data_IF_056831625781
#
_entry.id   IF_056831625781
#
_cell.length_a   1.000
_cell.length_b   1.000
_cell.length_c   1.000
_cell.angle_alpha   90.00
_cell.angle_beta   90.00
_cell.angle_gamma   90.00
#
_symmetry.space_group_name_H-M   'P 1'
#
loop_
_entity.id
_entity.type
_entity.pdbx_description
1 polymer ?
#
# COMPACT_ATOMS: atom_id res chain seq x y z
N UNK A 1 -4.35 -23.34 7.48
CA UNK A 1 -4.58 -23.10 9.28
C UNK A 1 -5.82 -21.85 9.08
N UNK A 2 -6.21 -22.09 10.60
CA UNK A 2 -6.97 -20.19 10.76
C UNK A 2 -6.02 -19.73 10.50
N UNK A 3 -7.05 -17.94 9.86
CA UNK A 3 -6.10 -17.00 9.93
C UNK A 3 -5.62 -16.48 10.90
N UNK A 4 -4.95 -15.59 11.37
CA UNK A 4 -4.12 -15.24 12.57
C UNK A 4 -3.74 -13.85 12.21
N UNK A 5 -4.30 -13.10 13.18
CA UNK A 5 -3.73 -11.21 12.59
C UNK A 5 -3.46 -10.56 13.85
N UNK A 6 -1.89 -9.90 13.85
CA UNK A 6 -1.11 -9.18 15.00
C UNK A 6 -2.57 -8.19 15.31
N UNK A 7 -3.14 -8.03 16.31
CA UNK A 7 -3.71 -6.84 16.77
C UNK A 7 -2.83 -6.16 17.46
N UNK A 8 -3.18 -4.66 17.29
CA UNK A 8 -2.18 -3.62 17.32
C UNK A 8 -2.51 -3.30 19.19
N UNK A 9 -4.49 -3.44 18.90
CA UNK A 9 -4.76 -3.41 20.64
C UNK A 9 -4.67 -4.24 22.03
N UNK A 10 -4.22 -5.67 21.68
CA UNK A 10 -3.65 -6.46 22.63
C UNK A 10 -2.33 -6.98 22.70
N UNK A 11 -1.63 -6.76 21.46
CA UNK A 11 0.16 -6.69 20.86
C UNK A 11 0.29 -8.40 20.93
N UNK A 12 -0.39 -9.15 20.46
CA UNK A 12 -0.60 -10.53 20.10
C UNK A 12 -1.66 -11.09 18.51
N UNK A 13 -0.71 -11.72 18.35
CA UNK A 13 -1.40 -12.74 16.81
C UNK A 13 -3.05 -13.41 17.76
N UNK A 14 -3.91 -12.95 17.08
CA UNK A 14 -5.48 -13.79 17.46
C UNK A 14 -5.68 -14.45 16.59
N UNK A 15 -6.39 -15.30 16.31
CA UNK A 15 -7.44 -16.36 15.49
C UNK A 15 -8.50 -15.39 14.76
N UNK A 16 -8.38 -15.17 13.50
CA UNK A 16 -9.29 -13.90 13.29
C UNK A 16 -10.33 -14.81 13.13
N UNK A 17 -11.68 -13.97 13.62
CA UNK A 17 -13.05 -14.39 13.25
C UNK A 17 -13.92 -13.14 12.86
N UNK A 18 -14.60 -13.51 11.87
CA UNK A 18 -15.41 -12.45 11.14
C UNK A 18 -16.72 -12.12 11.98
N UNK A 19 -16.93 -10.79 12.31
CA UNK A 19 -18.19 -10.20 13.44
C UNK A 19 -19.25 -11.01 13.00
N UNK A 20 -20.23 -11.45 11.55
CA UNK A 20 -20.89 -11.90 11.27
C UNK A 20 -20.75 -12.96 9.50
N UNK A 21 -20.79 -13.80 10.01
CA UNK A 21 -20.78 -14.86 8.80
C UNK A 21 -19.39 -15.17 8.57
N UNK A 22 -19.22 -14.83 7.15
CA UNK A 22 -17.73 -15.03 6.16
C UNK A 22 -17.89 -13.31 5.85
N UNK A 23 -18.56 -12.50 6.39
CA UNK A 23 -18.62 -11.20 5.76
C UNK A 23 -16.96 -10.58 6.28
N UNK A 24 -16.52 -9.78 5.70
CA UNK A 24 -15.16 -8.75 6.80
C UNK A 24 -15.45 -7.78 6.36
N UNK A 25 -15.39 -6.90 7.15
CA UNK A 25 -15.55 -4.98 7.25
C UNK A 25 -14.48 -4.63 7.40
N UNK A 26 -13.82 -4.58 6.58
CA UNK A 26 -12.12 -3.39 6.73
C UNK A 26 -12.23 -1.57 6.23
N UNK A 27 -11.83 -1.29 6.79
CA UNK A 27 -11.57 0.36 7.02
C UNK A 27 -10.06 0.39 6.80
N UNK A 28 -9.63 1.17 5.91
CA UNK A 28 -8.14 1.84 6.17
C UNK A 28 -8.10 3.22 5.91
N UNK A 29 -7.25 4.12 6.82
CA UNK A 29 -7.38 5.18 6.57
C UNK A 29 -6.41 5.81 5.35
N UNK A 30 -6.95 6.73 4.52
CA UNK A 30 -6.79 6.91 3.33
C UNK A 30 -5.43 8.35 3.06
N UNK A 31 -5.36 8.60 2.37
CA UNK A 31 -4.01 9.96 1.96
C UNK A 31 -5.25 11.25 1.70
N UNK A 32 -4.35 12.58 2.76
CA UNK A 32 -4.34 13.35 2.13
C UNK A 32 -4.03 13.90 1.34
N UNK A 33 -4.90 14.56 0.43
CA UNK A 33 -4.53 14.54 -1.36
C UNK A 33 -4.17 16.50 -1.45
N UNK A 34 -3.08 16.51 -1.23
CA UNK A 34 -2.09 17.86 -1.06
C UNK A 34 -1.67 17.68 -1.98
N UNK A 35 -0.46 16.53 -2.38
CA UNK A 35 0.79 16.35 -3.01
C UNK A 35 0.73 14.81 -4.19
N UNK A 36 1.39 14.22 -4.79
CA UNK A 36 2.18 13.23 -5.29
C UNK A 36 2.15 12.55 -3.66
N UNK A 37 2.01 11.15 -4.57
CA UNK A 37 2.26 10.30 -3.17
C UNK A 37 3.81 9.40 -3.07
N UNK A 38 4.20 9.20 -1.90
CA UNK A 38 5.67 8.67 -1.38
C UNK A 38 5.55 7.06 -1.21
N UNK A 39 6.54 7.16 -1.62
CA UNK A 39 7.16 5.13 -0.80
C UNK A 39 6.12 4.68 0.23
N UNK A 40 6.47 5.74 1.38
CA UNK A 40 5.90 5.37 2.33
C UNK A 40 4.57 5.03 2.18
N UNK A 41 3.54 6.30 1.66
CA UNK A 41 2.32 5.58 0.93
C UNK A 41 1.85 4.41 0.57
N UNK A 42 2.91 4.00 -0.77
CA UNK A 42 2.86 2.94 -1.29
C UNK A 42 3.14 1.60 -0.26
N UNK A 43 3.36 1.88 0.59
CA UNK A 43 3.71 0.46 1.56
C UNK A 43 2.63 0.67 2.21
N UNK A 44 1.78 1.53 2.40
CA UNK A 44 0.42 1.21 3.26
C UNK A 44 -0.42 0.38 2.36
N UNK A 45 -0.18 1.06 0.99
CA UNK A 45 -1.08 0.83 -0.02
C UNK A 45 -0.96 -0.77 -0.43
N UNK A 46 0.25 -1.30 -0.75
CA UNK A 46 0.41 -2.67 -0.89
C UNK A 46 0.48 -3.44 0.41
N UNK A 47 0.56 -3.37 0.93
CA UNK A 47 -0.06 -4.01 2.25
C UNK A 47 -0.62 -4.30 2.63
N UNK A 48 -2.25 -3.45 2.69
CA UNK A 48 -3.33 -3.53 2.45
C UNK A 48 -4.27 -4.08 1.51
N UNK A 49 -3.55 -4.37 0.10
CA UNK A 49 -4.12 -5.04 -1.05
C UNK A 49 -3.68 -6.20 -1.02
N UNK A 50 -2.53 -6.47 -0.66
CA UNK A 50 -2.33 -7.88 -0.09
C UNK A 50 -2.74 -8.73 0.60
N UNK A 51 -3.15 -7.78 2.01
CA UNK A 51 -4.92 -8.24 2.88
C UNK A 51 -5.66 -8.52 2.69
N UNK A 52 -6.31 -7.41 1.23
CA UNK A 52 -7.69 -7.94 0.75
C UNK A 52 -7.60 -8.72 -0.51
N UNK A 53 -6.35 -9.24 -1.19
CA UNK A 53 -6.46 -10.03 -1.53
C UNK A 53 -5.77 -11.87 -1.09
N UNK A 54 -5.56 -11.82 0.22
CA UNK A 54 -5.78 -12.71 0.52
C UNK A 54 -7.00 -13.28 1.22
N UNK A 55 -7.84 -11.89 1.86
CA UNK A 55 -9.23 -12.65 2.36
C UNK A 55 -10.20 -12.63 1.28
N UNK A 56 -9.71 -12.66 0.10
CA UNK A 56 -11.22 -12.98 -0.55
C UNK A 56 -10.33 -13.96 -1.96
N UNK A 57 -9.02 -14.33 -1.46
CA UNK A 57 -8.80 -15.61 -2.19
C UNK A 57 -8.87 -16.94 -0.77
N UNK A 58 -9.05 -16.36 0.54
CA UNK A 58 -9.34 -17.34 1.41
C UNK A 58 -11.49 -17.31 1.46
N UNK A 59 -11.69 -17.13 0.47
CA UNK A 59 -13.15 -16.61 0.19
C UNK A 59 -13.88 -15.74 1.55
N UNK A 60 -13.30 -14.85 1.97
CA UNK A 60 -14.55 -13.95 2.79
C UNK A 60 -14.86 -13.05 1.64
N UNK A 61 -16.35 -13.18 1.86
CA UNK A 61 -17.28 -11.63 1.48
C UNK A 61 -16.63 -10.23 1.81
N UNK A 62 -15.48 -10.00 1.71
CA UNK A 62 -14.92 -8.47 2.25
C UNK A 62 -15.53 -7.21 1.75
N UNK A 63 -15.77 -6.33 2.46
CA UNK A 63 -16.03 -4.95 2.10
C UNK A 63 -15.03 -3.89 2.62
N UNK A 64 -14.40 -4.06 1.44
CA UNK A 64 -13.01 -2.87 1.98
C UNK A 64 -13.05 -1.29 1.51
N UNK A 65 -13.04 -0.49 2.85
CA UNK A 65 -13.47 1.15 2.05
C UNK A 65 -11.94 1.89 3.15
N UNK A 66 -11.90 2.82 1.77
CA UNK A 66 -10.46 3.36 2.45
C UNK A 66 -10.80 5.12 1.96
N UNK A 67 -10.52 5.50 2.56
CA UNK A 67 -10.83 7.52 2.20
C UNK A 67 -10.13 8.13 1.72
N UNK A 68 -10.91 9.22 1.20
CA UNK A 68 -9.89 10.25 0.90
C UNK A 68 -9.86 11.74 1.77
N UNK A 69 -8.97 12.21 1.90
CA UNK A 69 -9.28 13.35 2.98
C UNK A 69 -8.47 14.56 1.70
N UNK A 70 -9.70 15.14 1.53
CA UNK A 70 -10.11 16.07 0.67
C UNK A 70 -10.24 17.50 1.15
N UNK A 71 -9.97 17.51 2.26
CA UNK A 71 -9.93 18.92 3.02
C UNK A 71 -9.00 19.16 4.39
N UNK A 72 -8.35 19.29 4.20
CA UNK A 72 -7.44 19.80 5.50
C UNK A 72 -6.42 21.14 5.57
N UNK A 73 -5.92 21.39 6.16
CA UNK A 73 -4.93 22.26 6.69
C UNK A 73 -3.78 22.19 5.26
N UNK A 74 -3.41 21.64 4.74
CA UNK A 74 -2.34 21.19 4.20
C UNK A 74 -2.80 21.42 2.75
N UNK A 75 -4.24 20.79 2.41
CA UNK A 75 -4.52 21.12 0.83
C UNK A 75 -4.53 22.88 0.79
N UNK A 76 -5.14 23.35 1.39
CA UNK A 76 -6.08 24.72 1.77
C UNK A 76 -4.81 25.84 1.10
N UNK A 77 -3.67 25.42 2.05
CA UNK A 77 -2.32 25.72 1.88
C UNK A 77 -1.32 25.76 0.58
N UNK A 78 -1.66 24.42 0.07
CA UNK A 78 -1.63 24.19 -1.65
C UNK A 78 -1.93 24.65 -2.26
N UNK A 79 -3.53 24.82 -2.28
CA UNK A 79 -4.02 25.17 -3.10
C UNK A 79 -4.12 26.89 -3.44
N UNK A 80 -3.75 27.29 -2.18
CA UNK A 80 -3.34 29.07 -1.65
C UNK A 80 -1.88 29.15 -2.52
N UNK A 81 -1.14 28.56 -2.34
CA UNK A 81 0.62 28.33 -2.78
C UNK A 81 0.16 28.57 -4.22
N UNK A 82 -0.41 27.52 -4.90
CA UNK A 82 -0.62 27.16 -6.73
C UNK A 82 -1.11 28.13 -7.32
N UNK A 83 -2.45 29.16 -6.25
CA UNK A 83 -3.16 30.14 -7.36
C UNK A 83 -4.30 29.00 -7.73
N UNK A 84 -5.07 27.67 -7.57
CA UNK A 84 -5.53 27.50 -7.68
C UNK A 84 -6.78 26.94 -6.44
N UNK A 85 -8.24 26.81 -7.16
CA UNK A 85 -8.92 26.01 -6.07
C UNK A 85 -8.51 24.68 -5.17
N UNK A 86 -8.93 24.36 -4.18
CA UNK A 86 -8.51 23.05 -3.59
C UNK A 86 -9.56 22.15 -3.80
N UNK A 87 -10.67 21.73 -4.72
CA UNK A 87 -10.97 20.86 -5.43
C UNK A 87 -10.21 20.75 -6.96
N UNK A 88 -9.85 21.28 -7.56
CA UNK A 88 -9.04 21.19 -8.53
C UNK A 88 -7.43 20.72 -8.12
N UNK A 89 -7.31 21.08 -7.24
CA UNK A 89 -5.84 20.61 -6.39
C UNK A 89 -6.33 18.94 -6.20
N UNK A 90 -6.92 18.73 -5.34
CA UNK A 90 -7.90 17.43 -4.93
C UNK A 90 -7.88 16.97 -5.83
N UNK A 91 -8.85 16.90 -6.51
CA UNK A 91 -9.73 15.90 -8.04
C UNK A 91 -7.71 15.52 -8.65
N UNK A 92 -6.96 16.74 -9.33
CA UNK A 92 -5.53 16.16 -9.66
C UNK A 92 -4.82 15.52 -8.94
N UNK A 93 -4.92 15.62 -7.39
CA UNK A 93 -3.86 14.35 -6.40
C UNK A 93 -4.65 13.23 -6.65
N UNK A 94 -6.28 12.98 -6.50
CA UNK A 94 -6.48 12.35 -6.54
C UNK A 94 -6.35 11.12 -8.04
N UNK A 95 -6.90 11.71 -8.69
CA UNK A 95 -6.33 10.89 -10.14
C UNK A 95 -5.08 10.64 -10.63
N UNK A 96 -4.04 11.73 -10.01
CA UNK A 96 -2.60 11.20 -9.41
C UNK A 96 -2.29 10.12 -8.59
N UNK A 97 -2.66 9.73 -7.43
CA UNK A 97 -2.54 8.76 -6.44
C UNK A 97 -3.73 7.39 -7.29
N UNK A 98 -4.50 7.37 -8.21
CA UNK A 98 -5.15 6.40 -8.58
C UNK A 98 -4.37 5.93 -9.46
N UNK A 99 -3.26 6.51 -10.57
CA UNK A 99 -2.32 6.61 -11.67
C UNK A 99 -1.20 5.65 -10.40
N UNK A 100 -0.49 5.60 -9.71
CA UNK A 100 0.48 5.29 -9.03
C UNK A 100 0.33 4.03 -8.17
N UNK A 101 -1.25 3.91 -7.77
CA UNK A 101 -1.74 2.45 -7.41
C UNK A 101 -2.02 1.74 -8.74
N UNK A 102 -2.08 2.06 -9.50
CA UNK A 102 -2.55 0.94 -11.03
C UNK A 102 -1.06 0.82 -11.52
N UNK A 103 -0.03 1.25 -11.11
CA UNK A 103 1.28 1.09 -11.90
C UNK A 103 1.85 0.34 -10.78
N UNK A 104 1.71 0.34 -9.44
CA UNK A 104 1.76 -0.65 -8.39
C UNK A 104 1.30 -1.94 -8.19
N UNK A 105 0.36 -2.23 -9.36
CA UNK A 105 -0.69 -3.68 -9.06
C UNK A 105 -2.09 -3.49 -7.89
N UNK A 106 -2.06 -1.90 -7.18
CA UNK A 106 -2.96 -1.84 -6.20
C UNK A 106 -4.42 -2.01 -6.83
N UNK A 107 -5.43 -3.33 -6.03
CA UNK A 107 -6.73 -3.01 -6.41
C UNK A 107 -7.16 -1.89 -5.51
N UNK A 108 -7.80 -1.47 -6.21
CA UNK A 108 -9.26 -0.44 -5.84
C UNK A 108 -9.79 -0.95 -5.05
N UNK A 109 -10.08 -0.05 -3.55
CA UNK A 109 -10.95 -0.31 -2.52
C UNK A 109 -12.30 -0.35 -2.66
N UNK A 110 -13.65 -1.43 -2.33
CA UNK A 110 -14.71 -0.89 -2.56
C UNK A 110 -15.37 0.12 -2.78
N UNK A 111 -15.04 0.50 -1.21
CA UNK A 111 -15.57 2.14 -1.65
C UNK A 111 -14.72 3.28 -0.93
N UNK A 112 -14.60 4.71 -1.85
CA UNK A 112 -14.21 5.52 -1.47
C UNK A 112 -14.49 6.49 -1.29
N UNK A 113 -15.15 6.73 0.20
CA UNK A 113 -15.38 8.24 0.46
C UNK A 113 -14.48 8.99 0.92
N UNK A 114 -15.57 10.74 0.30
CA UNK A 114 -14.27 11.45 0.17
C UNK A 114 -14.79 12.43 1.73
N UNK A 115 -13.59 12.81 2.41
CA UNK A 115 -14.81 14.02 3.69
C UNK A 115 -15.14 14.91 3.59
N UNK A 116 -15.10 15.62 2.08
CA UNK A 116 -16.54 16.83 1.67
C UNK A 116 -17.32 16.41 1.66
N UNK A 117 -18.01 15.14 1.72
CA UNK A 117 -18.91 14.12 1.03
C UNK A 117 -19.51 14.06 2.61
N UNK A 118 -19.32 13.79 3.02
CA UNK A 118 -19.75 13.48 4.71
C UNK A 118 -20.00 14.65 5.88
N UNK A 119 -19.96 15.63 5.67
CA UNK A 119 -19.64 16.64 6.72
C UNK A 119 -21.21 16.95 7.39
N UNK A 120 -22.08 16.80 6.77
CA UNK A 120 -23.65 16.07 7.42
C UNK A 120 -23.31 15.29 8.65
N UNK A 121 -22.59 13.83 8.37
CA UNK A 121 -22.77 13.33 9.10
C UNK A 121 -21.71 13.33 10.12
N UNK A 122 -20.56 14.15 10.26
CA UNK A 122 -19.61 15.20 11.10
C UNK A 122 -20.32 15.88 11.99
N UNK A 123 -21.11 16.83 11.61
CA UNK A 123 -22.25 17.90 12.53
C UNK A 123 -23.21 16.51 13.26
N UNK A 124 -23.58 15.76 12.80
CA UNK A 124 -24.39 14.25 13.98
C UNK A 124 -23.93 14.03 15.03
N UNK A 125 -22.35 13.25 14.25
CA UNK A 125 -21.79 12.84 15.43
C UNK A 125 -20.84 13.82 16.42
N UNK A 126 -20.38 14.90 15.88
CA UNK A 126 -20.16 15.90 16.83
C UNK A 126 -21.13 16.63 17.93
N UNK A 127 -23.13 16.65 17.34
CA UNK A 127 -23.50 17.14 17.98
C UNK A 127 -23.98 15.64 19.49
N UNK A 128 -23.40 14.30 18.99
CA UNK A 128 -23.70 13.30 19.69
C UNK A 128 -23.18 13.34 20.57
N UNK A 129 -21.53 13.70 20.42
CA UNK A 129 -20.60 13.88 21.48
C UNK A 129 -20.71 14.90 22.05
N UNK A 130 -21.72 16.33 21.94
CA UNK A 130 -21.45 17.50 23.19
C UNK A 130 -22.79 17.12 23.91
N UNK A 131 -23.76 16.20 23.49
CA UNK A 131 -24.70 15.62 24.21
C UNK A 131 -24.53 15.08 25.22
N UNK A 132 -23.99 14.05 24.85
CA UNK A 132 -23.50 13.30 25.88
C UNK A 132 -21.96 13.70 26.43
N UNK A 133 -21.67 14.63 26.12
CA UNK A 133 -20.73 15.79 26.97
C UNK A 133 -19.10 15.80 26.85
N UNK A 134 -19.05 14.46 25.68
CA UNK A 134 -17.33 14.51 25.46
C UNK A 134 -16.74 15.05 24.31
N UNK A 135 -17.95 16.32 23.87
CA UNK A 135 -17.38 17.40 23.14
C UNK A 135 -17.84 19.17 23.76
N UNK A 136 -17.46 19.92 23.65
CA UNK A 136 -17.74 21.08 23.56
C UNK A 136 -17.67 22.53 22.82
N UNK A 137 -18.45 23.54 22.42
CA UNK A 137 -18.37 24.64 21.74
C UNK A 137 -17.65 26.19 22.55
N UNK A 138 -16.39 26.40 22.77
CA UNK A 138 -16.56 27.43 23.67
C UNK A 138 -17.04 28.95 23.32
N UNK A 139 -17.41 28.56 21.98
CA UNK A 139 -17.44 30.16 21.15
C UNK A 139 -16.56 30.70 20.36
N UNK A 140 -15.59 30.50 20.07
CA UNK A 140 -14.55 30.56 19.16
C UNK A 140 -14.76 30.41 17.68
N UNK A 141 -15.96 29.43 17.39
CA UNK A 141 -16.12 28.91 16.04
C UNK A 141 -15.63 27.38 15.95
N UNK A 142 -14.41 26.90 17.44
CA UNK A 142 -14.10 25.67 17.05
C UNK A 142 -15.10 24.69 18.31
N UNK A 143 -15.10 23.21 18.17
CA UNK A 143 -15.74 22.38 18.80
C UNK A 143 -14.63 21.75 19.21
N UNK A 144 -14.35 21.52 20.38
CA UNK A 144 -13.59 20.53 20.44
C UNK A 144 -13.91 18.80 21.11
N UNK A 145 -13.05 17.82 21.26
CA UNK A 145 -13.43 16.61 22.21
C UNK A 145 -12.22 16.88 23.62
N UNK A 146 -13.44 16.51 24.37
CA UNK A 146 -12.93 16.86 26.14
C UNK A 146 -12.07 14.85 25.87
N UNK A 147 -10.69 14.60 25.84
CA UNK A 147 -9.95 13.59 25.84
C UNK A 147 -10.29 13.16 27.50
N UNK A 148 -10.43 13.83 28.49
CA UNK A 148 -10.11 13.36 30.11
C UNK A 148 -11.34 12.89 30.20
N UNK A 149 -12.50 13.11 29.66
CA UNK A 149 -13.92 12.28 30.06
C UNK A 149 -13.86 11.05 29.14
N UNK A 150 -12.96 10.31 28.37
CA UNK A 150 -12.71 9.03 27.54
C UNK A 150 -12.49 8.21 28.94
N UNK A 151 -12.66 6.98 29.25
CA UNK A 151 -12.11 6.31 29.93
C UNK A 151 -11.29 5.13 29.02
N UNK A 152 -10.10 5.15 29.46
CA UNK A 152 -9.39 4.40 28.30
C UNK A 152 -8.62 4.74 27.50
N UNK A 153 -8.51 6.39 26.80
CA UNK A 153 -7.75 6.71 25.84
C UNK A 153 -6.49 6.56 26.55
N UNK A 154 -5.52 6.36 25.30
CA UNK A 154 -4.35 5.87 25.13
C UNK A 154 -4.31 4.34 25.30
N UNK A 155 -5.35 3.75 24.97
CA UNK A 155 -5.80 2.04 25.30
C UNK A 155 -4.78 1.37 23.86
N UNK A 156 -4.70 1.99 22.71
CA UNK A 156 -4.64 1.36 21.35
C UNK A 156 -3.18 1.59 21.72
N UNK A 157 -2.02 2.85 21.55
CA UNK A 157 -0.94 3.76 21.84
C UNK A 157 0.20 2.92 22.95
N UNK A 158 -1.22 2.25 23.75
CA UNK A 158 -0.29 2.30 25.26
C UNK A 158 0.34 3.53 25.88
N UNK A 159 0.25 4.53 25.56
CA UNK A 159 0.15 5.92 26.06
C UNK A 159 -0.41 6.24 27.48
N UNK A 160 -0.21 6.74 28.31
CA UNK A 160 -0.89 7.18 29.61
C UNK A 160 -0.88 8.86 29.51
N UNK A 161 -1.87 9.26 29.78
CA UNK A 161 -2.78 10.42 29.76
C UNK A 161 -1.35 11.45 30.61
N UNK A 162 -1.31 11.19 31.61
CA UNK A 162 -0.12 11.86 32.40
C UNK A 162 1.40 12.06 31.57
N UNK A 163 1.99 10.98 30.98
CA UNK A 163 2.76 11.30 29.99
C UNK A 163 2.49 12.23 29.03
N UNK A 164 1.41 12.24 28.23
CA UNK A 164 1.11 12.93 26.69
C UNK A 164 0.88 14.16 28.04
N UNK A 165 0.22 14.95 28.98
CA UNK A 165 0.51 15.99 29.39
C UNK A 165 1.66 16.68 29.75
N UNK A 166 2.68 15.72 30.04
CA UNK A 166 4.51 16.49 29.92
C UNK A 166 4.68 16.94 29.13
N UNK A 167 4.37 15.78 27.62
CA UNK A 167 5.28 15.85 26.94
C UNK A 167 4.54 17.11 25.64
N UNK A 168 3.51 17.97 26.00
CA UNK A 168 2.70 18.51 25.64
C UNK A 168 3.29 20.11 25.17
N UNK A 169 3.97 20.27 23.92
CA UNK A 169 4.52 21.58 23.94
C UNK A 169 3.08 22.68 24.15
N UNK A 170 3.38 23.47 25.49
CA UNK A 170 2.42 24.33 25.73
C UNK A 170 2.65 25.83 24.99
N UNK A 171 1.84 25.93 23.85
CA UNK A 171 1.08 26.59 23.21
C UNK A 171 -0.10 26.99 23.81
N UNK A 172 -0.56 27.74 25.09
CA UNK A 172 -2.29 27.94 25.18
C UNK A 172 -2.76 28.18 24.08
N UNK A 173 -3.25 27.32 23.80
CA UNK A 173 -4.81 27.75 22.90
C UNK A 173 -5.60 28.10 24.24
N UNK A 174 -5.64 29.12 24.35
CA UNK A 174 -6.35 29.27 25.74
C UNK A 174 -7.99 29.19 25.47
N UNK A 175 -8.64 28.84 24.63
CA UNK A 175 -9.87 27.89 24.25
C UNK A 175 -9.91 26.38 25.03
N UNK A 176 -9.14 26.12 24.98
CA UNK A 176 -9.34 24.44 25.20
C UNK A 176 -9.01 24.66 26.90
N UNK A 177 -9.87 23.49 27.07
CA UNK A 177 -9.84 22.89 28.61
C UNK A 177 -9.08 22.28 29.27
N UNK A 178 -8.67 21.34 27.99
CA UNK A 178 -7.58 20.60 28.68
C UNK A 178 -6.66 20.85 27.61
N UNK A 179 -5.13 21.03 27.38
CA UNK A 179 -3.84 20.84 26.38
C UNK A 179 -4.29 19.51 25.32
N UNK A 180 -4.58 18.35 25.93
CA UNK A 180 -4.68 17.10 25.41
C UNK A 180 -6.53 17.00 24.33
N UNK A 181 -6.75 18.17 24.45
CA UNK A 181 -8.45 18.21 23.98
C UNK A 181 -8.10 18.73 22.34
N UNK A 182 -8.84 17.99 21.36
CA UNK A 182 -8.40 18.07 20.28
C UNK A 182 -9.51 18.65 19.23
N UNK A 183 -9.39 19.11 18.36
CA UNK A 183 -10.48 19.49 17.29
C UNK A 183 -11.07 18.95 16.49
N UNK A 184 -12.53 18.85 16.87
CA UNK A 184 -13.89 18.17 15.77
C UNK A 184 -13.92 18.79 14.86
N UNK A 185 -14.19 20.13 15.22
CA UNK A 185 -14.93 21.24 14.30
C UNK A 185 -13.77 22.35 14.36
N UNK A 186 -13.30 22.91 13.14
CA UNK A 186 -12.16 23.73 12.83
C UNK A 186 -13.45 25.35 12.46
N UNK A 187 -13.34 26.27 12.97
CA UNK A 187 -13.88 27.62 12.66
C UNK A 187 -12.96 28.24 11.49
N UNK A 188 -13.78 29.07 10.66
CA UNK A 188 -13.55 29.16 9.19
C UNK A 188 -12.50 30.64 9.20
N UNK A 189 -11.06 30.50 8.53
CA UNK A 189 -10.56 31.82 9.21
C UNK A 189 -11.20 31.72 7.47
N UNK A 190 -10.95 33.73 7.60
CA UNK A 190 -10.55 34.62 5.84
C UNK A 190 -10.03 33.76 4.79
N UNK A 191 -11.02 33.50 3.70
CA UNK A 191 -10.64 32.79 2.48
C UNK A 191 -10.79 31.45 2.37
N UNK A 192 -10.37 30.45 3.99
CA UNK A 192 -10.55 29.62 3.66
C UNK A 192 -12.44 28.43 3.18
N UNK A 193 -11.96 27.26 2.39
CA UNK A 193 -13.30 26.41 2.23
C UNK A 193 -14.14 26.36 3.92
N UNK A 194 -15.10 26.12 3.70
CA UNK A 194 -15.68 26.43 4.54
C UNK A 194 -17.67 26.01 4.89
N UNK A 195 -17.71 25.12 5.87
CA UNK A 195 -19.54 24.51 5.55
C UNK A 195 -20.25 25.48 6.75
N UNK A 196 -21.53 25.55 6.02
CA UNK A 196 -22.33 26.12 7.58
C UNK A 196 -22.38 24.94 8.47
N UNK A 197 -22.56 25.08 9.84
CA UNK A 197 -22.48 24.38 10.93
C UNK A 197 -23.31 25.23 12.33
N UNK A 198 -23.96 24.43 13.51
CA UNK A 198 -24.41 24.99 14.52
C UNK A 198 -23.38 25.24 14.88
N UNK A 199 -22.30 25.32 15.25
CA UNK A 199 -21.31 26.21 15.59
C UNK A 199 -21.06 27.43 14.66
N UNK A 200 -21.80 27.93 13.69
CA UNK A 200 -20.59 28.63 12.60
C UNK A 200 -19.89 28.20 11.19
N UNK A 201 -19.73 28.91 10.54
CA UNK A 201 -18.98 28.10 9.47
C UNK A 201 -17.54 27.62 9.82
N UNK A 202 -17.27 26.66 9.04
CA UNK A 202 -16.10 25.66 9.57
C UNK A 202 -15.59 24.91 8.49
N UNK A 203 -14.92 23.94 9.09
CA UNK A 203 -14.93 22.85 8.75
C UNK A 203 -14.30 21.37 9.68
N UNK A 204 -14.40 20.26 8.82
CA UNK A 204 -13.83 18.91 10.17
C UNK A 204 -12.43 19.35 10.32
N UNK A 205 -12.01 18.81 11.74
CA UNK A 205 -10.84 18.30 12.17
C UNK A 205 -10.51 16.89 11.80
N UNK A 206 -9.09 16.65 11.65
CA UNK A 206 -8.68 15.56 10.80
C UNK A 206 -9.55 14.34 11.07
N UNK A 207 -9.28 14.06 12.49
CA UNK A 207 -9.77 13.24 13.27
C UNK A 207 -11.64 12.27 12.78
N UNK A 208 -12.42 13.60 12.95
CA UNK A 208 -13.73 13.40 12.87
C UNK A 208 -14.26 12.54 11.47
N UNK A 209 -13.43 12.68 10.51
CA UNK A 209 -13.84 12.09 9.19
C UNK A 209 -13.47 11.01 8.92
N UNK A 210 -13.09 10.14 9.92
CA UNK A 210 -12.71 8.62 9.59
C UNK A 210 -13.47 7.75 10.37
N UNK A 211 -14.20 8.34 11.58
CA UNK A 211 -14.88 7.89 12.24
C UNK A 211 -16.02 7.89 12.13
N UNK A 212 -16.22 9.27 11.28
CA UNK A 212 -17.91 9.12 10.20
C UNK A 212 -17.94 8.02 8.66
N UNK A 213 -16.95 8.55 8.69
CA UNK A 213 -17.00 8.07 7.36
C UNK A 213 -17.04 6.00 6.77
N UNK A 214 -16.18 5.73 7.82
CA UNK A 214 -16.02 4.12 8.39
C UNK A 214 -17.57 3.50 9.28
N UNK A 215 -17.60 4.34 10.13
CA UNK A 215 -19.27 4.13 10.72
C UNK A 215 -20.35 3.98 9.90
N UNK A 216 -20.38 5.10 8.46
CA UNK A 216 -21.06 5.29 7.37
C UNK A 216 -21.08 3.93 6.66
N UNK A 217 -20.29 3.78 6.11
CA UNK A 217 -19.83 2.54 5.42
C UNK A 217 -19.95 1.11 6.07
N UNK A 218 -19.29 0.78 7.03
CA UNK A 218 -19.44 0.03 7.64
C UNK A 218 -20.32 -0.90 9.26
N UNK A 219 -20.92 0.34 9.29
CA UNK A 219 -21.72 0.03 10.99
C UNK A 219 -20.53 0.46 11.79
N UNK A 220 -21.75 0.93 13.09
CA UNK A 220 -20.69 1.35 14.33
C UNK A 220 -19.95 0.34 15.13
N UNK A 221 -19.36 -1.22 14.53
CA UNK A 221 -18.63 -2.20 14.63
C UNK A 221 -18.19 -2.62 13.99
N UNK A 222 -16.81 -2.83 12.96
CA UNK A 222 -16.81 -3.32 11.96
C UNK A 222 -15.09 -4.19 12.72
N UNK A 223 -14.65 -5.32 11.30
CA UNK A 223 -13.92 -6.39 11.34
C UNK A 223 -12.74 -5.70 11.59
N UNK A 224 -12.00 -4.88 10.68
CA UNK A 224 -10.44 -4.74 10.86
C UNK A 224 -10.23 -3.36 10.29
N UNK A 225 -9.65 -2.57 11.33
CA UNK A 225 -8.77 -1.40 11.09
C UNK A 225 -7.21 -1.23 10.55
N UNK A 226 -7.28 -0.24 9.66
CA UNK A 226 -6.27 -0.44 9.61
C UNK A 226 -5.17 0.39 8.70
N UNK A 227 -3.95 1.05 9.10
CA UNK A 227 -3.16 2.30 8.39
C UNK A 227 -1.55 2.53 8.14
N UNK A 228 -1.01 3.61 8.38
CA UNK A 228 0.45 3.85 8.73
C UNK A 228 0.86 3.78 9.85
N UNK A 229 2.18 3.53 10.10
CA UNK A 229 2.84 3.54 11.97
C UNK A 229 2.36 4.84 12.38
N UNK A 230 2.41 6.21 11.85
CA UNK A 230 2.01 7.36 12.53
C UNK A 230 0.77 7.66 13.14
N UNK A 231 -0.46 6.68 12.43
CA UNK A 231 -1.38 6.81 12.87
C UNK A 231 -1.96 6.19 13.47
N UNK A 232 -1.30 4.98 14.74
CA UNK A 232 -1.42 4.69 15.97
C UNK A 232 -1.59 5.97 16.96
N UNK A 233 -1.00 6.40 17.13
CA UNK A 233 -1.18 8.59 17.90
C UNK A 233 -0.61 9.68 16.96
N UNK A 234 -1.86 10.96 16.67
CA UNK A 234 -2.81 10.46 17.58
C UNK A 234 -4.02 10.00 17.17
N UNK A 235 -3.90 9.53 15.59
CA UNK A 235 -4.98 9.63 15.16
C UNK A 235 -6.01 8.55 15.03
N UNK A 236 -5.96 7.14 15.05
CA UNK A 236 -6.63 6.29 15.12
C UNK A 236 -7.22 6.15 16.69
N UNK A 237 -6.15 6.80 18.23
CA UNK A 237 -6.56 7.08 18.76
C UNK A 237 -7.74 7.80 19.08
N UNK A 238 -7.52 8.63 18.59
CA UNK A 238 -8.68 9.42 18.80
C UNK A 238 -9.93 9.19 17.72
N UNK A 239 -10.36 8.49 16.72
CA UNK A 239 -10.92 7.67 15.93
C UNK A 239 -11.78 6.64 17.42
N UNK A 240 -11.07 6.07 17.64
CA UNK A 240 -11.14 5.31 18.92
C UNK A 240 -12.38 6.26 20.12
N UNK A 241 -11.79 7.20 20.19
CA UNK A 241 -12.52 7.80 21.43
C UNK A 241 -13.88 8.56 21.36
N UNK A 242 -13.48 8.90 19.73
CA UNK A 242 -14.65 9.67 19.20
C UNK A 242 -16.03 8.35 19.28
N UNK A 243 -15.53 7.46 17.95
CA UNK A 243 -16.70 6.53 17.62
C UNK A 243 -17.29 5.50 19.18
N UNK A 244 -16.23 4.87 19.92
CA UNK A 244 -16.99 4.73 20.87
C UNK A 244 -17.83 5.20 21.96
N UNK A 245 -17.21 6.74 22.04
CA UNK A 245 -18.45 7.86 23.09
C UNK A 245 -19.53 7.99 22.21
N UNK A 246 -19.24 8.04 20.99
CA UNK A 246 -20.62 8.00 20.22
C UNK A 246 -22.00 7.34 19.54
N UNK A 247 -21.04 6.00 19.82
CA UNK A 247 -21.94 5.09 20.03
C UNK A 247 -22.23 4.16 20.97
N UNK A 248 -21.43 4.34 21.98
CA UNK A 248 -21.03 3.44 22.85
C UNK A 248 -20.94 1.51 22.82
N UNK A 249 -20.39 1.50 21.71
CA UNK A 249 -20.12 0.12 21.06
C UNK A 249 -18.10 0.14 20.53
N UNK A 250 -17.68 -0.76 20.79
CA UNK A 250 -16.23 -1.35 20.21
C UNK A 250 -16.21 -0.87 18.98
N UNK A 251 -15.08 0.06 18.69
CA UNK A 251 -15.13 0.81 17.54
C UNK A 251 -14.61 -0.58 16.14
N UNK A 252 -13.83 -0.98 16.58
CA UNK A 252 -13.17 -2.19 15.65
C UNK A 252 -11.98 -3.34 16.10
N UNK A 253 -12.16 -4.35 15.80
CA UNK A 253 -12.12 -5.77 16.83
C UNK A 253 -10.45 -6.28 16.36
N UNK A 254 -9.76 -5.78 15.08
CA UNK A 254 -8.50 -6.21 14.79
C UNK A 254 -7.87 -4.42 14.42
N UNK A 255 -6.67 -4.21 15.08
CA UNK A 255 -5.57 -2.95 14.16
C UNK A 255 -4.83 -3.27 13.74
N UNK A 256 -4.56 -3.18 12.38
CA UNK A 256 -3.41 -3.51 11.64
C UNK A 256 -2.80 -2.45 11.59
N UNK A 257 -1.35 -2.30 11.47
CA UNK A 257 -0.66 -0.88 11.36
C UNK A 257 0.38 -1.45 10.64
N UNK A 258 0.66 -1.02 9.25
CA UNK A 258 2.07 -1.36 8.40
C UNK A 258 3.19 -0.51 9.12
N UNK A 259 4.81 -1.28 9.06
CA UNK A 259 6.13 -0.76 9.55
C UNK A 259 6.17 0.72 8.98
N UNK A 260 7.23 0.94 9.09
CA UNK A 260 7.88 2.52 8.44
C UNK A 260 8.65 2.38 7.55
N UNK A 261 8.81 3.14 6.67
CA UNK A 261 9.60 3.19 5.89
C UNK A 261 11.28 3.92 5.80
N UNK A 262 12.36 3.71 5.86
CA UNK A 262 13.71 4.26 6.03
C UNK A 262 13.92 4.16 5.01
N UNK A 263 14.85 5.48 4.58
CA UNK A 263 15.97 5.41 3.47
C UNK A 263 16.97 5.73 3.76
N UNK A 264 17.93 4.65 3.38
CA UNK A 264 19.42 4.48 3.91
C UNK A 264 19.67 4.37 5.36
N UNK A 265 18.73 3.73 6.30
CA UNK A 265 18.80 3.42 7.61
C UNK A 265 18.43 4.78 8.09
N UNK A 266 17.89 5.85 7.83
CA UNK A 266 17.35 6.88 8.20
C UNK A 266 15.77 7.32 7.96
N UNK A 267 14.96 8.04 8.68
CA UNK A 267 13.49 7.99 8.70
C UNK A 267 13.36 9.47 7.18
N UNK A 268 12.70 8.74 6.51
CA UNK A 268 12.01 9.57 4.98
C UNK A 268 11.35 10.88 5.74
N UNK A 269 12.52 11.89 5.20
CA UNK A 269 11.17 13.48 5.30
C UNK A 269 11.92 13.85 4.17
N UNK A 270 10.96 15.59 4.41
CA UNK A 270 11.34 16.37 2.92
C UNK A 270 12.43 17.13 4.07
N UNK A 271 12.66 17.32 5.32
CA UNK A 271 13.90 18.54 5.61
C UNK A 271 15.22 17.46 5.28
N UNK A 272 15.21 16.10 5.29
CA UNK A 272 16.70 15.43 4.76
C UNK A 272 16.96 15.46 3.57
N UNK A 273 15.56 15.63 2.59
CA UNK A 273 16.06 15.77 1.06
C UNK A 273 15.84 14.49 0.59
N UNK A 274 15.63 13.27 1.77
CA UNK A 274 15.37 11.56 1.14
C UNK A 274 13.99 11.15 0.86
N UNK A 275 13.11 12.65 0.34
CA UNK A 275 11.80 12.10 0.41
C UNK A 275 11.75 11.68 -1.21
N UNK A 276 11.04 10.93 -1.62
CA UNK A 276 10.92 10.18 -2.88
C UNK A 276 9.27 9.64 -3.38
N UNK A 277 8.64 10.52 -4.13
CA UNK A 277 7.28 10.15 -4.61
C UNK A 277 7.43 8.79 -5.19
N UNK A 278 6.65 8.08 -5.40
CA UNK A 278 6.19 6.74 -6.30
C UNK A 278 6.84 7.21 -7.35
N UNK A 279 6.10 8.32 -7.98
CA UNK A 279 6.62 8.53 -9.31
C UNK A 279 7.67 8.83 -9.97
N UNK A 280 9.06 9.14 -8.54
CA UNK A 280 10.33 9.34 -9.27
C UNK A 280 11.27 8.04 -8.96
N UNK A 281 10.59 7.07 -8.02
CA UNK A 281 11.02 5.67 -8.00
C UNK A 281 10.62 5.19 -9.17
N UNK A 282 9.21 5.11 -9.61
CA UNK A 282 8.83 4.45 -10.82
C UNK A 282 8.91 5.00 -12.30
N UNK A 283 9.96 6.00 -12.29
CA UNK A 283 10.57 6.89 -13.73
C UNK A 283 12.12 5.58 -13.60
N UNK A 284 12.72 5.62 -12.68
CA UNK A 284 13.99 4.43 -12.46
C UNK A 284 13.74 3.32 -12.54
N UNK A 285 12.75 2.90 -11.75
CA UNK A 285 12.90 1.64 -11.92
C UNK A 285 11.46 0.58 -11.77
N UNK A 286 11.34 -0.14 -12.68
CA UNK A 286 10.06 -0.98 -12.89
C UNK A 286 9.25 -1.00 -11.80
N UNK A 287 7.42 -1.45 -12.26
CA UNK A 287 6.79 -0.97 -11.04
C UNK A 287 6.89 -2.20 -9.98
N UNK A 288 7.08 -3.36 -10.43
CA UNK A 288 7.18 -5.15 -10.17
C UNK A 288 8.12 -4.81 -9.26
N UNK A 289 9.21 -4.11 -9.63
CA UNK A 289 10.73 -3.98 -8.64
C UNK A 289 9.99 -3.57 -7.48
N UNK A 290 9.66 -2.42 -7.34
CA UNK A 290 8.79 -1.44 -6.18
C UNK A 290 7.90 -2.50 -5.66
N UNK A 291 7.29 -2.79 -6.02
CA UNK A 291 6.07 -3.73 -5.63
C UNK A 291 6.38 -4.99 -4.92
N UNK A 292 7.56 -5.92 -5.46
CA UNK A 292 8.28 -7.00 -4.64
C UNK A 292 8.94 -6.63 -3.36
N UNK A 293 9.92 -5.46 -3.84
CA UNK A 293 10.31 -5.16 -2.44
C UNK A 293 9.61 -4.96 -1.34
N UNK A 294 8.39 -4.38 -1.60
CA UNK A 294 7.19 -3.88 -0.44
C UNK A 294 6.69 -5.02 0.04
N UNK A 295 6.58 -6.12 -0.50
CA UNK A 295 6.31 -7.34 -0.21
C UNK A 295 7.04 -8.23 0.23
N UNK A 296 8.25 -8.50 -0.22
CA UNK A 296 9.51 -8.88 0.50
C UNK A 296 9.46 -8.99 2.11
N UNK A 297 9.06 -7.97 2.53
CA UNK A 297 9.43 -7.51 4.02
C UNK A 297 7.82 -8.03 4.38
N UNK A 298 7.93 -8.60 5.66
CA UNK A 298 6.78 -8.53 6.50
C UNK A 298 5.96 -7.25 6.86
N UNK A 299 4.63 -6.86 6.38
CA UNK A 299 4.13 -5.96 6.29
C UNK A 299 4.34 -4.64 7.71
N UNK A 300 4.12 -5.40 8.98
CA UNK A 300 4.40 -4.59 10.31
C UNK A 300 5.85 -4.24 10.39
N UNK A 301 6.99 -4.62 10.20
CA UNK A 301 8.61 -4.87 10.02
C UNK A 301 8.87 -3.39 9.49
N UNK A 302 9.89 -2.79 9.59
CA UNK A 302 10.11 -1.52 9.11
C UNK A 302 11.19 -1.74 7.90
N UNK A 303 11.00 -1.12 6.61
CA UNK A 303 11.35 -1.67 5.52
C UNK A 303 12.32 -0.19 5.03
N UNK A 304 13.64 -0.73 4.88
CA UNK A 304 14.35 0.30 4.13
C UNK A 304 14.87 0.09 2.43
N UNK A 305 14.47 1.40 2.31
CA UNK A 305 14.65 1.55 0.90
C UNK A 305 15.83 2.19 0.06
N UNK A 306 16.63 1.27 -0.36
CA UNK A 306 18.19 2.00 -1.03
C UNK A 306 18.29 0.80 -2.80
N UNK A 307 19.03 2.06 -3.02
CA UNK A 307 18.65 1.48 -4.72
C UNK A 307 19.72 -0.14 -4.29
N UNK A 308 20.62 -0.62 -3.74
CA UNK A 308 21.01 -2.01 -3.37
C UNK A 308 19.51 -2.75 -3.05
N UNK A 309 18.80 -2.50 -2.36
CA UNK A 309 17.51 -3.36 -2.38
C UNK A 309 16.30 -3.35 -3.61
N UNK A 310 16.54 -2.38 -4.04
CA UNK A 310 15.93 -2.48 -5.75
C UNK A 310 16.53 -3.39 -6.63
N UNK A 311 17.92 -3.32 -6.69
CA UNK A 311 18.88 -3.93 -7.36
C UNK A 311 18.26 -5.90 -7.32
N UNK A 312 18.31 -6.15 -5.66
CA UNK A 312 18.19 -7.37 -5.37
C UNK A 312 16.22 -7.77 -5.42
N UNK A 313 15.94 -7.07 -5.06
CA UNK A 313 14.60 -7.18 -5.92
C UNK A 313 14.03 -7.36 -6.99
N UNK A 314 14.88 -7.09 -8.13
CA UNK A 314 14.45 -7.03 -9.36
C UNK A 314 15.69 -8.48 -9.64
N UNK A 315 16.64 -8.87 -9.36
CA UNK A 315 17.63 -10.29 -9.59
C UNK A 315 16.14 -11.02 -9.12
N UNK A 316 15.75 -11.02 -7.64
CA UNK A 316 14.91 -12.04 -7.35
C UNK A 316 13.51 -12.37 -8.34
N UNK A 317 12.93 -10.84 -9.03
CA UNK A 317 11.62 -11.43 -9.97
C UNK A 317 12.72 -11.55 -10.79
N UNK A 318 13.49 -11.70 -11.73
CA UNK A 318 14.11 -12.17 -13.22
C UNK A 318 14.51 -13.45 -12.94
N UNK A 319 14.49 -14.23 -11.57
CA UNK A 319 14.43 -15.34 -11.27
C UNK A 319 13.28 -16.14 -11.12
N UNK A 320 12.45 -15.51 -11.10
CA UNK A 320 11.07 -15.73 -11.13
C UNK A 320 10.75 -16.01 -12.70
N UNK A 321 10.77 -14.92 -13.79
CA UNK A 321 10.30 -14.77 -14.88
C UNK A 321 11.09 -15.14 -15.48
N UNK A 322 12.48 -15.99 -15.65
CA UNK A 322 13.49 -16.92 -16.14
C UNK A 322 12.61 -18.06 -15.93
N UNK A 323 11.86 -18.33 -14.45
CA UNK A 323 11.55 -19.80 -14.45
C UNK A 323 10.24 -19.56 -15.21
N UNK A 324 9.46 -18.77 -15.77
CA UNK A 324 8.21 -18.63 -16.39
C UNK A 324 8.49 -18.56 -17.84
N UNK A 325 9.62 -18.23 -17.98
CA UNK A 325 9.45 -17.99 -19.56
C UNK A 325 10.10 -19.47 -20.90
N UNK A 326 9.45 -18.92 -21.55
CA UNK A 326 9.12 -20.54 -22.72
C UNK A 326 8.59 -21.70 -22.25
N UNK A 327 7.55 -21.64 -21.10
CA UNK A 327 6.44 -22.46 -21.15
C UNK A 327 5.23 -22.16 -22.02
N UNK A 328 4.40 -23.45 -22.80
CA UNK A 328 3.02 -23.38 -23.12
C UNK A 328 1.99 -22.42 -22.31
N UNK A 329 1.28 -21.95 -22.47
CA UNK A 329 -0.35 -22.28 -21.39
C UNK A 329 -0.79 -23.25 -21.20
N UNK A 330 -1.04 -23.68 -20.20
CA UNK A 330 -1.38 -24.66 -19.38
C UNK A 330 -2.43 -24.27 -17.93
N UNK A 331 -3.26 -25.19 -17.47
CA UNK A 331 -3.85 -24.76 -16.21
C UNK A 331 -3.13 -25.07 -15.21
N UNK A 332 -3.27 -24.19 -13.83
CA UNK A 332 -2.89 -24.38 -12.96
C UNK A 332 -3.14 -26.10 -12.24
N UNK A 333 -2.00 -27.11 -11.75
CA UNK A 333 -1.58 -28.38 -11.55
C UNK A 333 -0.66 -28.86 -10.93
N UNK A 334 -0.88 -29.53 -10.13
CA UNK A 334 0.47 -29.86 -9.51
C UNK A 334 0.77 -28.91 -7.96
N UNK A 335 1.97 -29.01 -7.16
CA UNK A 335 2.24 -28.51 -5.97
C UNK A 335 1.17 -28.32 -5.18
N UNK A 336 0.64 -29.08 -5.11
CA UNK A 336 -0.10 -28.82 -3.62
C UNK A 336 0.03 -28.81 -2.19
N UNK A 337 1.68 -29.24 -2.06
CA UNK A 337 2.20 -28.95 -1.28
C UNK A 337 2.45 -27.40 -0.68
N UNK A 338 2.66 -26.56 -2.18
CA UNK A 338 3.51 -25.56 -2.36
C UNK A 338 2.31 -24.63 -1.88
N UNK A 339 0.85 -24.84 -2.13
CA UNK A 339 -0.04 -24.34 -1.94
C UNK A 339 -0.47 -23.99 -0.56
N UNK A 340 -0.11 -25.65 0.23
CA UNK A 340 -0.70 -25.21 1.52
C UNK A 340 0.47 -24.74 2.48
N UNK A 341 1.61 -24.50 1.94
CA UNK A 341 2.83 -23.76 2.76
C UNK A 341 2.84 -22.18 2.19
N UNK A 342 2.01 -22.20 1.54
CA UNK A 342 2.30 -20.71 1.22
C UNK A 342 0.76 -20.10 1.95
N UNK A 343 -0.39 -20.83 1.74
CA UNK A 343 -1.41 -20.85 2.73
C UNK A 343 -0.99 -20.79 3.97
N UNK A 344 -0.40 -21.55 4.74
CA UNK A 344 0.52 -21.56 5.96
C UNK A 344 0.99 -20.15 6.03
N UNK A 345 1.94 -19.62 5.33
CA UNK A 345 2.44 -18.05 5.50
C UNK A 345 1.56 -17.02 5.81
N UNK A 346 0.73 -17.23 4.98
CA UNK A 346 -0.07 -16.37 4.77
C UNK A 346 -1.38 -15.88 6.00
N UNK A 347 -1.84 -17.49 6.38
CA UNK A 347 -2.48 -17.42 7.39
C UNK A 347 -1.46 -17.00 8.82
N UNK A 348 -0.27 -17.17 8.69
CA UNK A 348 0.47 -16.21 9.93
C UNK A 348 0.64 -14.93 10.19
N UNK A 349 -0.45 -14.14 10.13
CA UNK A 349 -0.33 -12.80 9.87
C UNK A 349 0.46 -11.94 8.38
N UNK A 350 -0.17 -12.49 7.31
CA UNK A 350 0.39 -12.20 6.32
C UNK A 350 1.66 -12.45 5.75
N UNK A 351 2.72 -13.04 6.65
CA UNK A 351 3.93 -13.32 6.15
C UNK A 351 4.41 -13.75 5.07
N UNK A 352 4.59 -12.73 4.07
CA UNK A 352 5.09 -12.33 2.61
C UNK A 352 6.03 -13.35 2.25
N UNK A 353 7.89 -12.92 3.58
CA UNK A 353 8.36 -13.19 3.29
C UNK A 353 8.66 -14.23 3.14
N UNK A 354 7.43 -15.04 4.29
CA UNK A 354 7.80 -16.84 4.51
C UNK A 354 7.42 -17.52 2.87
N UNK A 355 5.96 -16.84 2.45
CA UNK A 355 5.23 -16.13 1.41
C UNK A 355 5.96 -16.91 0.19
N UNK A 356 6.97 -15.47 0.03
CA UNK A 356 7.52 -15.48 -1.35
C UNK A 356 8.89 -16.73 -1.22
N UNK A 357 9.38 -17.16 -0.44
CA UNK A 357 10.21 -17.98 -0.13
C UNK A 357 9.91 -19.89 -0.76
N UNK A 358 8.27 -19.78 -0.86
CA UNK A 358 7.98 -20.94 -1.21
C UNK A 358 7.48 -20.69 -2.73
N UNK A 359 7.39 -19.68 -2.96
CA UNK A 359 7.44 -19.40 -4.60
C UNK A 359 8.85 -19.19 -5.06
N UNK A 360 9.24 -19.05 -4.17
CA UNK A 360 11.01 -19.43 -5.33
C UNK A 360 11.43 -21.37 -4.68
N UNK A 361 10.83 -21.94 -4.13
CA UNK A 361 10.76 -23.12 -4.02
C UNK A 361 10.24 -23.81 -5.37
N UNK A 362 8.86 -23.16 -5.76
CA UNK A 362 8.28 -23.60 -6.45
C UNK A 362 8.96 -23.29 -8.03
N UNK A 363 9.67 -22.29 -8.27
CA UNK A 363 10.59 -21.37 -9.50
C UNK A 363 11.52 -22.53 -9.65
N UNK A 364 12.26 -23.47 -8.42
CA UNK A 364 13.35 -23.75 -8.89
C UNK A 364 12.54 -25.39 -9.45
N UNK A 365 11.75 -25.81 -8.36
CA UNK A 365 10.30 -27.03 -9.78
C UNK A 365 10.51 -27.06 -10.66
N UNK A 366 9.68 -25.92 -11.11
CA UNK A 366 9.55 -25.33 -12.66
C UNK A 366 10.44 -26.17 -13.32
N UNK A 367 11.94 -25.11 -13.03
CA UNK A 367 13.10 -25.23 -13.58
C UNK A 367 13.57 -26.68 -13.89
N UNK A 368 13.57 -27.59 -12.74
CA UNK A 368 13.68 -29.29 -12.95
C UNK A 368 13.12 -29.74 -13.60
N UNK A 369 11.81 -29.82 -13.85
CA UNK A 369 10.41 -30.15 -14.63
C UNK A 369 10.96 -29.45 -15.90
N UNK A 370 11.45 -28.51 -16.05
CA UNK A 370 11.54 -27.98 -17.57
C UNK A 370 12.37 -29.10 -18.36
N UNK A 371 13.33 -29.63 -17.94
CA UNK A 371 14.29 -30.76 -18.12
C UNK A 371 14.11 -32.36 -18.37
N UNK A 372 12.81 -32.29 -17.80
CA UNK A 372 11.82 -33.39 -18.01
C UNK A 372 10.97 -33.69 -18.49
N UNK A 373 9.85 -32.88 -18.23
CA UNK A 373 8.78 -33.19 -18.03
C UNK A 373 7.95 -31.31 -18.50
N UNK A 374 7.92 -30.71 -19.49
CA UNK A 374 7.53 -28.97 -20.21
C UNK A 374 6.20 -29.04 -19.54
N UNK A 375 5.10 -29.89 -19.78
CA UNK A 375 3.79 -29.89 -19.73
C UNK A 375 3.51 -29.61 -18.48
N UNK A 376 4.43 -30.78 -17.38
CA UNK A 376 4.67 -30.34 -15.85
C UNK A 376 4.60 -28.89 -15.47
N UNK A 377 5.95 -28.70 -16.18
CA UNK A 377 6.40 -27.55 -15.33
C UNK A 377 5.48 -26.45 -15.77
N UNK A 378 5.05 -26.44 -17.15
CA UNK A 378 3.91 -25.41 -17.70
C UNK A 378 2.82 -25.48 -16.40
N UNK A 379 1.83 -26.69 -16.24
CA UNK A 379 1.09 -26.94 -14.78
C UNK A 379 1.32 -26.24 -13.59
N UNK A 380 2.64 -26.50 -13.50
CA UNK A 380 3.31 -25.94 -11.73
C UNK A 380 3.44 -24.21 -12.35
N UNK A 381 4.00 -24.12 -13.23
CA UNK A 381 4.24 -22.67 -13.71
C UNK A 381 3.48 -21.16 -13.35
N UNK A 382 2.10 -21.84 -14.10
CA UNK A 382 0.37 -21.99 -13.73
C UNK A 382 -0.22 -21.32 -12.78
N UNK A 383 0.48 -23.07 -11.20
CA UNK A 383 0.05 -22.38 -9.97
C UNK A 383 1.03 -21.42 -9.29
N UNK A 384 2.14 -21.37 -9.68
CA UNK A 384 3.31 -20.41 -9.34
C UNK A 384 2.97 -19.02 -9.71
N UNK A 385 2.11 -18.85 -11.14
CA UNK A 385 1.66 -17.46 -11.10
C UNK A 385 0.33 -17.21 -10.52
N UNK A 386 -0.46 -18.14 -10.08
CA UNK A 386 -2.28 -18.23 -9.51
C UNK A 386 -1.47 -17.39 -7.76
N UNK A 387 -0.81 -18.64 -7.23
CA UNK A 387 -0.18 -17.95 -6.00
C UNK A 387 0.58 -16.15 -6.04
N UNK A 388 1.43 -16.17 -6.58
CA UNK A 388 1.89 -15.17 -6.85
C UNK A 388 1.43 -13.99 -7.11
N UNK A 389 -0.33 -14.10 -8.02
CA UNK A 389 -1.11 -13.41 -7.85
C UNK A 389 -2.01 -12.43 -6.87
N UNK A 390 -1.53 -13.73 -5.73
CA UNK A 390 -2.23 -13.24 -4.56
C UNK A 390 -1.67 -11.78 -4.06
N UNK A 391 -0.04 -11.88 -3.82
CA UNK A 391 0.39 -10.73 -3.84
C UNK A 391 0.56 -9.66 -4.71
N UNK A 392 0.07 -9.80 -6.27
CA UNK A 392 -0.25 -8.82 -6.99
C UNK A 392 1.18 -9.47 -7.45
N UNK A 393 2.03 -10.04 -7.75
CA UNK A 393 3.42 -10.01 -8.33
C UNK A 393 3.34 -11.57 -9.32
N UNK A 394 4.07 -11.42 -10.98
CA UNK A 394 4.55 -12.25 -11.89
C UNK A 394 2.92 -12.92 -12.62
N UNK A 395 2.32 -11.49 -13.19
CA UNK A 395 1.53 -11.05 -13.92
C UNK A 395 1.54 -10.82 -15.25
N UNK A 396 3.16 -10.16 -15.40
CA UNK A 396 3.48 -9.69 -16.70
C UNK A 396 3.37 -11.21 -17.45
N UNK A 397 4.00 -10.70 -18.95
CA UNK A 397 4.52 -11.75 -19.50
C UNK A 397 5.87 -12.00 -19.60
N UNK A 398 6.80 -13.20 -19.62
CA UNK A 398 8.20 -13.04 -18.84
C UNK A 398 8.98 -12.34 -19.91
N UNK A 399 8.95 -12.33 -21.24
CA UNK A 399 10.15 -11.48 -22.01
C UNK A 399 9.49 -10.32 -22.18
N UNK A 400 8.39 -9.56 -21.33
CA UNK A 400 8.00 -8.28 -21.51
C UNK A 400 8.88 -7.86 -20.21
N UNK A 401 8.70 -8.32 -19.02
CA UNK A 401 9.74 -7.86 -18.13
C UNK A 401 10.71 -7.72 -17.78
N UNK A 402 11.32 -9.14 -18.84
CA UNK A 402 12.64 -9.46 -18.27
C UNK A 402 13.70 -8.42 -19.57
N UNK A 403 13.17 -7.99 -20.10
CA UNK A 403 13.58 -6.73 -21.65
C UNK A 403 12.54 -5.31 -21.31
N UNK A 404 12.18 -5.51 -20.23
CA UNK A 404 11.43 -4.03 -19.75
C UNK A 404 12.41 -3.11 -19.82
N UNK A 405 13.99 -3.01 -19.32
CA UNK A 405 14.98 -2.24 -19.25
C UNK A 405 15.38 -2.44 -20.46
N UNK A 406 15.19 -2.73 -21.42
CA UNK A 406 15.77 -2.76 -23.00
C UNK A 406 14.58 -1.43 -24.11
N UNK A 407 13.52 -1.34 -23.39
CA UNK A 407 12.59 -0.43 -23.68
C UNK A 407 12.43 0.81 -23.47
N UNK A 408 13.63 1.55 -24.02
CA UNK A 408 14.45 3.21 -23.63
C UNK A 408 15.47 3.27 -23.87
N UNK A 409 16.47 1.77 -23.93
CA UNK A 409 18.09 2.17 -24.01
C UNK A 409 18.35 1.68 -25.03
N UNK A 410 17.52 0.56 -25.69
CA UNK A 410 17.59 0.10 -26.89
C UNK A 410 16.48 -0.07 -27.67
N UNK A 411 16.63 -0.09 -29.51
CA UNK A 411 15.72 -0.28 -29.94
C UNK A 411 15.20 -1.92 -30.09
N UNK A 412 14.36 -2.66 -29.36
CA UNK A 412 14.02 -4.14 -29.40
C UNK A 412 13.96 -4.56 -30.48
N UNK A 413 13.02 -3.92 -31.57
CA UNK A 413 13.14 -4.77 -32.83
C UNK A 413 14.44 -4.07 -33.42
N UNK A 414 15.31 -3.44 -33.30
CA UNK A 414 16.58 -3.29 -34.06
C UNK A 414 17.49 -4.47 -32.92
N UNK A 415 17.45 -4.75 -32.19
CA UNK A 415 18.24 -5.89 -31.18
C UNK A 415 17.42 -7.31 -31.80
N UNK A 416 16.38 -7.25 -32.07
CA UNK A 416 15.92 -8.99 -33.04
C UNK A 416 16.39 -8.92 -34.10
N UNK A 417 16.34 -7.70 -35.06
CA UNK A 417 17.10 -7.58 -36.41
C UNK A 417 18.47 -8.28 -36.35
N UNK A 418 19.24 -7.64 -35.53
CA UNK A 418 20.92 -7.70 -35.47
C UNK A 418 20.98 -8.65 -34.74
N UNK A 419 19.97 -9.68 -33.79
CA UNK A 419 20.10 -11.60 -33.75
C UNK A 419 19.76 -11.91 -34.92
N UNK A 420 18.37 -11.99 -35.60
CA UNK A 420 18.20 -12.54 -36.71
C UNK A 420 19.24 -12.77 -37.79
N UNK A 421 20.07 -11.59 -37.90
CA UNK A 421 21.29 -11.22 -38.58
C UNK A 421 22.66 -12.20 -38.38
N UNK A 422 23.19 -11.80 -37.49
CA UNK A 422 23.44 -12.81 -36.73
C UNK A 422 23.57 -14.42 -36.95
N UNK A 423 22.16 -14.62 -36.56
CA UNK A 423 21.91 -16.20 -37.13
C UNK A 423 22.32 -16.43 -38.17
N UNK A 424 21.84 -15.45 -38.91
CA UNK A 424 22.49 -15.83 -40.66
C UNK A 424 23.55 -15.83 -40.92
N UNK A 425 24.50 -15.10 -40.53
CA UNK A 425 26.18 -14.68 -40.58
C UNK A 425 26.35 -16.33 -40.20
N UNK A 426 25.79 -16.77 -38.91
CA UNK A 426 26.13 -18.37 -38.51
C UNK A 426 25.87 -19.13 -39.33
N UNK A 427 24.99 -19.39 -39.97
CA UNK A 427 24.39 -20.40 -40.63
C UNK A 427 24.62 -20.76 -42.37
N UNK A 428 25.65 -19.49 -42.42
CA UNK A 428 26.42 -18.91 -43.95
C UNK A 428 27.82 -19.44 -43.43
N UNK A 429 28.55 -20.06 -42.13
CA UNK A 429 29.48 -20.08 -41.41
C UNK A 429 30.81 -18.73 -41.70
N UNK A 430 30.13 -17.31 -41.68
CA UNK A 430 30.56 -16.13 -41.83
C UNK A 430 30.63 -15.67 -40.20
N UNK A 431 31.89 -15.97 -39.67
CA UNK A 431 31.94 -15.71 -38.38
C UNK A 431 32.23 -14.55 -37.91
N UNK A 432 33.02 -13.97 -39.04
CA UNK A 432 33.82 -12.76 -38.86
C UNK A 432 32.35 -11.65 -38.66
N UNK A 433 31.43 -11.77 -39.55
CA UNK A 433 29.79 -11.00 -39.36
C UNK A 433 29.61 -11.59 -38.13
N UNK A 434 29.42 -12.60 -37.61
CA UNK A 434 29.14 -13.14 -36.40
C UNK A 434 29.05 -12.38 -35.19
N UNK A 435 30.68 -12.53 -35.39
CA UNK A 435 31.31 -11.96 -34.20
C UNK A 435 31.06 -10.31 -33.96
N UNK A 436 31.42 -9.84 -35.32
CA UNK A 436 30.98 -8.37 -35.11
C UNK A 436 29.79 -7.76 -34.93
N UNK A 437 28.54 -8.54 -35.49
CA UNK A 437 27.25 -8.21 -34.57
C UNK A 437 27.02 -8.58 -32.96
N UNK A 438 28.14 -9.59 -32.46
CA UNK A 438 27.71 -10.00 -31.22
C UNK A 438 28.34 -8.58 -30.13
N UNK A 439 29.61 -8.05 -30.97
CA UNK A 439 30.65 -7.28 -30.12
C UNK A 439 29.53 -5.84 -30.09
N UNK A 440 28.94 -5.77 -31.27
CA UNK A 440 28.14 -4.61 -31.65
C UNK A 440 26.73 -4.64 -30.32
N UNK A 441 26.17 -5.87 -30.05
CA UNK A 441 25.21 -5.73 -29.46
C UNK A 441 25.77 -5.70 -27.94
N UNK A 442 26.96 -6.40 -27.39
CA UNK A 442 27.83 -6.23 -26.55
C UNK A 442 28.04 -4.89 -26.05
N UNK A 443 28.33 -3.87 -26.82
CA UNK A 443 28.36 -2.49 -26.85
C UNK A 443 27.55 -1.63 -26.72
N UNK A 444 26.31 -2.13 -27.69
CA UNK A 444 24.62 -1.74 -26.83
C UNK A 444 24.50 -1.81 -25.42
N UNK A 445 25.34 -2.97 -24.38
CA UNK A 445 24.81 -3.75 -23.45
C UNK A 445 23.81 -4.44 -23.52
N UNK A 446 23.81 -5.38 -24.71
CA UNK A 446 23.25 -6.60 -24.87
C UNK A 446 23.86 -7.55 -24.37
N UNK A 447 23.60 -8.55 -23.97
CA UNK A 447 24.29 -10.05 -23.55
C UNK A 447 23.28 -11.22 -24.41
N UNK A 448 24.39 -12.03 -25.37
CA UNK A 448 23.43 -13.04 -25.86
C UNK A 448 23.52 -14.32 -25.14
N UNK A 449 22.91 -15.09 -25.14
CA UNK A 449 22.32 -16.43 -24.50
C UNK A 449 22.47 -17.25 -26.01
N UNK A 450 23.35 -18.40 -26.22
CA UNK A 450 22.80 -19.30 -27.41
C UNK A 450 22.60 -20.76 -26.47
N UNK A 451 21.85 -21.10 -26.83
CA UNK A 451 20.84 -22.64 -26.18
C UNK A 451 19.86 -23.37 -27.28
N UNK A 452 20.56 -25.08 -27.35
CA UNK A 452 20.09 -25.84 -28.12
C UNK A 452 18.97 -25.10 -29.66
N UNK A 453 20.23 -24.34 -30.50
CA UNK A 453 19.62 -23.83 -32.01
C UNK A 453 19.01 -22.56 -31.72
N UNK A 454 18.49 -21.95 -30.31
CA UNK A 454 17.75 -20.76 -30.23
C UNK A 454 18.63 -19.59 -29.77
N UNK A 455 18.93 -18.15 -29.85
CA UNK A 455 19.68 -17.18 -29.49
C UNK A 455 18.56 -16.24 -28.62
N UNK A 456 18.68 -16.28 -27.40
CA UNK A 456 17.96 -15.24 -26.56
C UNK A 456 18.72 -13.74 -26.26
N UNK A 457 17.86 -12.98 -25.71
CA UNK A 457 18.77 -11.88 -25.16
C UNK A 457 18.95 -11.09 -24.10
N UNK A 458 19.24 -10.67 -23.64
CA UNK A 458 19.02 -9.40 -22.30
C UNK A 458 20.05 -8.49 -22.39
N UNK A 459 19.84 -7.44 -21.66
CA UNK A 459 20.66 -6.52 -20.94
C UNK A 459 21.84 -6.67 -19.60
N UNK A 460 22.34 -6.19 -20.10
CA UNK A 460 23.50 -6.14 -18.79
C UNK A 460 23.69 -4.93 -17.90
N UNK A 461 23.32 -4.67 -16.95
CA UNK A 461 23.53 -4.61 -15.61
C UNK A 461 24.44 -3.72 -15.79
#
# INVERSE_FOLDING_TARGET
>A
MALSIYNTLSKTKEVFTPLEGNSVRMYVCGMTVYDYCHIGHARVMVAFDVVSRWLRHRGYDLTYVRNITDIDDKIIRRANDNGESFQQLTERMIAAMHEDEARLSVLRPDQEPRASEHVEGMHRMIQTLIDKGYAYAPGNGDVYYRVGKFAGYGKLSRKRIEDLKIGARIEVDEAKQDPLDFVLWKGVKPGEPSWPSPWGDGRPGWHIECSVMSTCCLGDTFDIHGGGPDLVFPHHENEIAQSEAATGKPYAMSWMHAGAVRVDGEKMSKSLGNFFTIRDVLEKYHPEVVRYLLVASHYRSPINYSEDNLKEARSALERFYRALKGLPEAAAAGGDEFVERFAAAMDDDFNTPEACAVLFDMAREVNRLKESDVLAAAALAARLRELAGVTGLLQLDADSFLQADAAGKVDAAQIEAMVQSRLQARAEKNWAESDRIRDQLAAMGVVLEDSKGATTWSLKD
#
